data_IF_690388292948
#
_entry.id   IF_690388292948
#
_cell.length_a   1.000
_cell.length_b   1.000
_cell.length_c   1.000
_cell.angle_alpha   90.00
_cell.angle_beta   90.00
_cell.angle_gamma   90.00
#
_symmetry.space_group_name_H-M   'P 1'
#
loop_
_entity.id
_entity.type
_entity.pdbx_description
1 polymer ?
#
# COMPACT_ATOMS: atom_id res chain seq x y z
N UNK A 1 17.64 -2.75 -2.02
CA UNK A 1 17.30 -1.71 -0.98
C UNK A 1 16.20 -0.73 -0.94
N UNK A 2 15.07 -0.78 -0.23
CA UNK A 2 14.27 0.38 -0.21
C UNK A 2 14.04 0.84 1.14
N UNK A 3 13.90 2.28 1.38
CA UNK A 3 13.70 3.20 2.22
C UNK A 3 13.35 4.77 2.36
N UNK A 4 12.60 4.92 3.64
CA UNK A 4 11.97 6.34 3.53
C UNK A 4 11.37 6.63 5.22
N UNK A 5 11.82 8.14 4.96
CA UNK A 5 11.38 8.56 5.93
C UNK A 5 10.14 9.88 6.06
N UNK A 6 8.88 9.80 6.49
CA UNK A 6 8.79 11.19 6.50
C UNK A 6 9.13 12.13 7.75
N UNK A 7 8.31 13.80 6.76
CA UNK A 7 9.14 14.99 7.93
C UNK A 7 8.54 15.32 9.09
N UNK A 8 7.52 14.38 9.52
CA UNK A 8 6.83 14.74 10.72
C UNK A 8 7.67 13.22 11.48
N UNK A 9 8.33 12.26 11.04
CA UNK A 9 9.42 11.47 11.81
C UNK A 9 10.45 12.55 12.85
N UNK A 10 9.88 13.41 13.43
CA UNK A 10 11.09 13.99 14.15
C UNK A 10 12.41 13.64 14.69
N UNK A 11 13.30 14.23 15.01
CA UNK A 11 14.71 14.13 15.06
C UNK A 11 15.03 13.02 16.36
N UNK A 12 14.58 12.35 16.79
CA UNK A 12 14.73 12.01 18.07
C UNK A 12 15.04 10.71 18.38
N UNK A 13 15.69 9.70 17.12
CA UNK A 13 16.22 8.74 17.02
C UNK A 13 17.22 8.44 15.69
N UNK A 14 18.58 9.01 15.96
CA UNK A 14 19.45 8.55 14.73
C UNK A 14 19.44 7.46 14.23
N UNK A 15 18.84 6.01 14.46
CA UNK A 15 18.49 4.95 14.14
C UNK A 15 17.14 4.83 12.85
N UNK A 16 16.44 5.89 12.86
CA UNK A 16 15.59 6.42 11.70
C UNK A 16 16.12 7.22 10.37
N UNK A 17 17.21 7.16 10.38
CA UNK A 17 17.98 7.66 9.05
C UNK A 17 18.03 7.03 8.21
N UNK A 18 17.63 7.50 6.68
CA UNK A 18 17.90 6.16 5.35
C UNK A 18 18.91 5.44 5.62
N UNK A 19 19.97 6.16 5.84
CA UNK A 19 21.07 5.66 5.73
C UNK A 19 21.46 4.77 6.90
N UNK A 20 20.79 4.60 7.54
CA UNK A 20 21.04 3.51 8.98
C UNK A 20 20.13 2.61 8.67
N UNK A 21 18.92 3.01 8.00
CA UNK A 21 17.79 1.81 7.63
C UNK A 21 18.28 0.88 6.24
N UNK A 22 19.56 1.58 5.10
CA UNK A 22 19.94 1.27 4.37
C UNK A 22 21.29 0.22 4.87
N UNK A 23 22.57 0.55 5.92
CA UNK A 23 23.12 -0.12 6.23
C UNK A 23 22.55 -1.54 7.12
N UNK A 24 21.49 -0.63 7.92
CA UNK A 24 20.56 -2.79 8.50
C UNK A 24 20.45 -3.99 7.39
N UNK A 25 19.91 -3.13 6.57
CA UNK A 25 19.34 -3.91 4.89
C UNK A 25 20.60 -4.27 4.48
N UNK A 26 21.70 -3.80 3.82
CA UNK A 26 22.70 -4.18 3.24
C UNK A 26 23.81 -5.13 4.01
N UNK A 27 23.49 -4.78 5.26
CA UNK A 27 24.14 -5.88 6.66
C UNK A 27 23.42 -7.09 6.44
N UNK A 28 21.71 -7.07 5.93
CA UNK A 28 21.16 -8.70 5.84
C UNK A 28 21.48 -9.19 4.64
N UNK A 29 21.27 -8.25 3.66
CA UNK A 29 21.79 -8.81 2.36
C UNK A 29 23.04 -9.57 2.36
N UNK A 30 24.12 -9.41 2.93
CA UNK A 30 25.19 -9.48 3.53
C UNK A 30 25.50 -10.68 3.84
N UNK A 31 24.34 -11.05 5.09
CA UNK A 31 24.46 -12.61 5.58
C UNK A 31 23.64 -13.57 4.86
N UNK A 32 23.02 -13.02 3.75
CA UNK A 32 22.55 -13.71 2.51
C UNK A 32 23.40 -14.23 1.60
N UNK A 33 24.44 -13.94 1.35
CA UNK A 33 25.39 -14.15 0.29
C UNK A 33 25.27 -15.52 0.26
N UNK A 34 25.85 -16.25 0.78
CA UNK A 34 25.94 -17.74 0.92
C UNK A 34 25.00 -18.54 -0.10
N UNK A 35 23.90 -17.71 0.25
CA UNK A 35 22.62 -18.12 -0.64
C UNK A 35 22.31 -17.34 -2.21
N UNK A 36 23.45 -16.76 -2.52
CA UNK A 36 23.25 -16.11 -3.97
C UNK A 36 22.94 -14.54 -3.97
N UNK A 37 22.78 -13.91 -2.65
CA UNK A 37 22.41 -12.66 -2.32
C UNK A 37 22.86 -12.16 -3.32
N UNK A 38 23.19 -10.85 -4.12
CA UNK A 38 23.53 -10.06 -4.14
C UNK A 38 22.78 -8.39 -4.59
N UNK A 39 23.63 -7.78 -4.11
CA UNK A 39 22.82 -5.87 -3.87
C UNK A 39 22.96 -5.26 -5.06
N UNK A 40 21.84 -4.49 -5.05
CA UNK A 40 21.49 -3.71 -6.69
C UNK A 40 22.43 -2.56 -6.08
N UNK A 41 22.78 -1.99 -7.18
CA UNK A 41 24.05 -0.74 -6.62
C UNK A 41 22.56 0.67 -6.88
N UNK A 42 21.36 0.76 -7.74
CA UNK A 42 20.50 1.70 -7.41
C UNK A 42 20.07 1.62 -5.94
N UNK A 43 19.65 3.01 -5.68
CA UNK A 43 19.27 3.58 -4.39
C UNK A 43 17.84 3.81 -4.52
N UNK A 44 17.09 3.76 -3.80
CA UNK A 44 15.63 3.64 -3.85
C UNK A 44 14.98 4.24 -2.49
N UNK A 45 15.44 5.52 -2.16
CA UNK A 45 15.50 6.47 -0.83
C UNK A 45 14.56 7.49 -1.25
N UNK A 46 12.79 7.44 -0.37
CA UNK A 46 12.46 7.88 -0.45
C UNK A 46 12.14 9.11 0.89
N UNK A 47 13.11 9.90 1.30
CA UNK A 47 13.28 11.00 1.83
C UNK A 47 11.90 11.92 2.13
N UNK A 48 11.38 12.48 3.13
CA UNK A 48 10.41 13.54 3.04
C UNK A 48 8.99 13.22 3.00
N UNK A 49 8.83 11.43 2.61
CA UNK A 49 7.34 11.09 1.85
C UNK A 49 6.85 10.55 3.03
N UNK A 50 5.58 10.44 2.91
CA UNK A 50 4.54 10.09 4.23
C UNK A 50 4.39 8.54 3.34
N UNK A 51 3.82 7.10 4.39
CA UNK A 51 4.09 6.29 3.85
C UNK A 51 2.66 5.46 3.75
N UNK A 52 1.28 6.73 3.46
CA UNK A 52 0.09 6.56 3.19
C UNK A 52 -0.22 6.97 1.82
N UNK A 53 0.94 6.98 1.38
CA UNK A 53 0.55 6.87 -0.96
C UNK A 53 1.18 5.99 -1.18
N UNK A 54 1.32 5.60 -2.21
CA UNK A 54 2.13 4.84 -3.23
C UNK A 54 2.93 5.74 -4.03
N UNK A 55 2.50 6.79 -4.46
CA UNK A 55 2.95 7.79 -5.30
C UNK A 55 4.15 9.05 -4.91
N UNK A 56 5.40 7.42 -4.73
CA UNK A 56 6.50 8.46 -4.11
C UNK A 56 7.90 8.22 -5.98
N UNK A 57 8.42 8.56 -5.63
CA UNK A 57 9.51 8.57 -6.65
C UNK A 57 10.67 7.43 -6.63
N UNK A 58 11.30 7.19 -5.30
CA UNK A 58 11.92 5.97 -5.15
C UNK A 58 11.01 5.20 -5.46
N UNK A 59 10.05 4.72 -5.04
CA UNK A 59 9.00 3.47 -4.74
C UNK A 59 8.64 3.15 -6.54
N UNK A 60 8.18 4.57 -7.21
CA UNK A 60 7.97 3.90 -8.34
C UNK A 60 8.61 3.59 -9.16
N UNK A 61 10.35 4.46 -9.64
CA UNK A 61 11.11 3.57 -9.75
C UNK A 61 11.67 1.97 -9.69
N UNK A 62 11.56 1.61 -8.50
CA UNK A 62 11.70 0.70 -7.71
C UNK A 62 10.48 -0.54 -8.48
N UNK A 63 9.06 -0.17 -8.70
CA UNK A 63 8.35 -0.73 -8.82
C UNK A 63 8.66 -1.18 -10.95
N UNK A 64 9.04 0.00 -11.44
CA UNK A 64 9.34 -0.38 -12.63
C UNK A 64 10.19 -1.20 -13.26
N UNK A 65 11.53 -1.27 -12.38
CA UNK A 65 12.70 -1.84 -12.28
C UNK A 65 12.39 -3.90 -11.88
N UNK A 66 11.18 -3.82 -10.81
CA UNK A 66 10.90 -5.05 -10.70
C UNK A 66 10.12 -5.19 -11.76
N UNK A 67 8.99 -4.53 -12.69
CA UNK A 67 8.54 -4.98 -13.70
C UNK A 67 8.88 -5.44 -15.33
N UNK A 68 10.63 -4.38 -15.32
CA UNK A 68 11.59 -5.13 -15.63
C UNK A 68 12.62 -6.05 -15.56
N UNK A 69 12.09 -6.85 -14.83
CA UNK A 69 13.06 -8.39 -13.68
C UNK A 69 14.40 -7.59 -13.70
N UNK A 70 14.85 -6.89 -12.86
CA UNK A 70 16.17 -6.59 -12.47
C UNK A 70 16.13 -6.11 -11.13
N UNK A 71 15.12 -6.91 -10.50
CA UNK A 71 14.81 -7.03 -9.01
C UNK A 71 14.09 -8.50 -8.72
N UNK A 72 14.94 -9.35 -8.39
CA UNK A 72 14.62 -10.66 -7.87
C UNK A 72 13.83 -10.53 -5.90
N UNK A 73 14.42 -9.69 -5.23
CA UNK A 73 13.94 -9.07 -3.55
C UNK A 73 13.97 -7.81 -3.37
N UNK A 74 13.11 -7.61 -2.32
CA UNK A 74 12.71 -6.00 -2.62
C UNK A 74 13.06 -6.29 -0.97
N UNK A 75 13.86 -5.37 -0.15
CA UNK A 75 14.57 -5.63 0.96
C UNK A 75 14.11 -3.99 1.83
N UNK A 76 13.63 -4.44 2.72
CA UNK A 76 13.05 -2.84 3.55
C UNK A 76 13.34 -3.04 5.02
N UNK A 77 14.13 -2.07 6.05
CA UNK A 77 14.01 -2.29 7.23
C UNK A 77 12.79 -2.62 8.04
N UNK A 78 12.02 -2.25 7.54
CA UNK A 78 10.49 -1.99 8.46
C UNK A 78 9.12 -2.49 7.84
N UNK A 79 7.84 -2.95 7.79
CA UNK A 79 7.04 -2.82 6.88
C UNK A 79 6.30 -1.07 6.95
N UNK A 80 6.11 -0.66 7.79
CA UNK A 80 5.68 0.65 7.84
C UNK A 80 6.42 1.31 6.97
N UNK A 81 8.02 1.32 6.45
CA UNK A 81 8.88 2.33 5.73
C UNK A 81 7.84 1.83 3.65
N UNK A 82 7.59 0.31 3.34
CA UNK A 82 7.25 0.42 2.09
C UNK A 82 5.42 1.06 2.25
N UNK A 83 4.69 0.58 3.40
CA UNK A 83 3.33 1.38 3.70
C UNK A 83 2.60 1.30 4.90
N UNK A 84 2.17 1.97 5.50
CA UNK A 84 1.38 2.48 6.51
C UNK A 84 -0.33 1.92 6.00
N UNK A 85 -0.63 1.72 5.23
CA UNK A 85 -2.00 0.94 5.01
C UNK A 85 -1.92 -0.40 4.46
N UNK A 86 -2.56 -0.84 5.34
CA UNK A 86 -2.49 -2.49 5.04
C UNK A 86 -3.16 -2.65 3.61
N UNK A 87 -4.44 -1.89 3.08
CA UNK A 87 -4.31 -2.16 1.74
C UNK A 87 -3.63 -2.03 0.25
N UNK A 88 -2.75 -1.08 0.91
CA UNK A 88 -1.76 -0.57 0.01
C UNK A 88 -0.39 -1.56 -0.35
N UNK A 89 0.14 -1.98 1.08
CA UNK A 89 0.43 -3.27 1.41
C UNK A 89 0.27 -4.25 0.31
N UNK A 90 -0.67 -4.89 0.82
CA UNK A 90 -1.57 -6.10 0.23
C UNK A 90 -1.52 -5.55 -1.30
N UNK A 91 -1.82 -4.61 -2.24
CA UNK A 91 -1.42 -4.24 -3.57
C UNK A 91 -0.23 -4.16 -4.25
N UNK A 92 0.77 -4.25 -3.58
CA UNK A 92 1.93 -4.14 -3.77
C UNK A 92 2.67 -5.27 -3.61
N UNK A 93 2.08 -6.09 -2.76
CA UNK A 93 2.45 -7.60 -2.57
C UNK A 93 2.29 -8.45 -3.84
N UNK A 94 0.66 -8.38 -4.29
CA UNK A 94 0.38 -8.40 -5.16
C UNK A 94 0.94 -8.15 -6.56
N UNK A 95 1.34 -7.11 -6.72
CA UNK A 95 3.05 -6.97 -7.62
C UNK A 95 3.58 -7.71 -7.55
N UNK A 96 4.11 -7.23 -6.57
CA UNK A 96 5.72 -7.95 -6.78
C UNK A 96 5.39 -9.49 -6.76
N UNK A 97 4.52 -10.09 -6.27
CA UNK A 97 4.04 -12.07 -6.46
C UNK A 97 3.68 -12.18 -7.99
N UNK A 98 3.14 -11.03 -8.91
CA UNK A 98 2.92 -11.22 -10.12
C UNK A 98 4.19 -11.10 -11.02
N UNK A 99 5.06 -10.75 -10.84
CA UNK A 99 6.62 -10.85 -10.86
C UNK A 99 7.44 -11.77 -10.53
N UNK A 100 6.98 -12.67 -9.18
CA UNK A 100 8.25 -13.48 -9.33
C UNK A 100 8.69 -12.59 -8.15
N UNK A 101 8.63 -11.75 -7.85
CA UNK A 101 9.78 -10.70 -6.50
C UNK A 101 9.22 -11.22 -5.52
N UNK A 102 10.08 -11.19 -4.32
CA UNK A 102 9.87 -11.23 -3.04
C UNK A 102 10.34 -10.07 -2.57
N UNK A 103 9.52 -10.18 -0.85
CA UNK A 103 9.79 -9.23 -0.24
C UNK A 103 10.15 -9.66 1.26
N UNK A 104 11.18 -9.00 2.16
CA UNK A 104 11.77 -8.92 3.03
C UNK A 104 11.78 -8.19 3.94
N UNK A 105 11.08 -7.70 5.30
CA UNK A 105 11.79 -7.00 6.51
C UNK A 105 12.73 -7.47 7.55
N UNK A 106 13.60 -6.75 7.59
CA UNK A 106 15.03 -6.93 8.21
C UNK A 106 14.28 -7.64 10.14
N UNK A 107 13.56 -6.37 10.68
CA UNK A 107 13.46 -6.26 11.80
C UNK A 107 12.04 -6.95 12.43
N UNK A 108 11.00 -6.94 11.45
CA UNK A 108 9.92 -7.65 11.66
C UNK A 108 9.58 -9.39 11.15
N UNK A 109 11.11 -10.07 10.88
CA UNK A 109 10.49 -11.48 10.67
C UNK A 109 9.29 -11.76 9.69
N UNK A 110 8.94 -10.56 8.68
CA UNK A 110 8.50 -10.69 7.03
C UNK A 110 9.26 -11.38 6.13
N UNK A 111 9.44 -12.62 5.81
CA UNK A 111 10.22 -12.91 4.83
C UNK A 111 9.21 -13.84 3.75
N UNK A 112 8.95 -13.23 2.12
CA UNK A 112 8.08 -14.06 1.32
C UNK A 112 8.85 -14.99 0.76
N UNK A 113 10.63 -15.09 1.04
CA UNK A 113 11.00 -16.32 0.17
C UNK A 113 10.54 -18.27 1.42
N UNK A 114 10.18 -17.36 2.47
CA UNK A 114 10.06 -18.39 3.33
C UNK A 114 8.13 -18.95 3.50
N UNK A 115 8.14 -20.30 3.38
CA UNK A 115 6.67 -20.96 3.24
C UNK A 115 5.74 -19.89 4.42
N UNK A 116 6.37 -19.89 5.58
CA UNK A 116 5.62 -19.24 6.67
C UNK A 116 5.58 -17.83 6.42
N UNK A 117 6.33 -17.47 5.83
CA UNK A 117 6.26 -15.43 5.19
C UNK A 117 5.15 -15.55 4.11
N UNK A 118 4.90 -16.52 3.49
CA UNK A 118 4.20 -16.79 2.40
C UNK A 118 2.79 -17.19 3.14
N UNK A 119 2.13 -17.99 4.17
CA UNK A 119 1.16 -18.11 4.75
C UNK A 119 1.02 -16.88 5.00
N UNK A 120 2.02 -15.80 6.27
CA UNK A 120 1.38 -14.59 6.58
C UNK A 120 1.32 -13.66 6.20
N UNK A 121 1.47 -13.32 4.73
CA UNK A 121 0.95 -12.67 3.45
C UNK A 121 -0.44 -13.09 3.25
N UNK A 122 -0.47 -14.50 2.49
CA UNK A 122 -2.07 -15.40 2.61
C UNK A 122 -2.79 -14.46 3.29
N UNK A 123 -2.85 -14.24 5.17
CA UNK A 123 -3.42 -14.11 5.77
C UNK A 123 -4.01 -12.67 5.69
N UNK A 124 -2.67 -11.55 5.75
CA UNK A 124 -3.03 -10.70 5.30
C UNK A 124 -3.58 -9.87 4.38
N UNK A 125 -3.36 -10.88 2.92
CA UNK A 125 -4.55 -10.93 1.83
C UNK A 125 -5.83 -10.50 2.32
N UNK A 126 -5.94 -11.80 2.86
CA UNK A 126 -7.37 -12.24 3.21
C UNK A 126 -8.10 -10.88 3.95
N UNK A 127 -7.30 -10.77 4.96
CA UNK A 127 -8.05 -9.90 6.08
C UNK A 127 -8.15 -8.45 4.81
N UNK A 128 -7.41 -7.71 4.31
CA UNK A 128 -7.88 -6.47 3.90
C UNK A 128 -8.64 -6.82 2.67
N UNK A 129 -9.01 -8.20 2.53
CA UNK A 129 -10.12 -8.40 1.50
C UNK A 129 -11.56 -8.46 2.36
N UNK A 130 -10.90 -8.92 3.27
CA UNK A 130 -13.06 -8.53 4.61
C UNK A 130 -12.77 -6.99 4.46
N UNK A 131 -12.30 -6.68 4.81
CA UNK A 131 -11.90 -5.08 5.66
C UNK A 131 -12.73 -3.96 3.82
N UNK A 132 -12.38 -4.64 2.64
CA UNK A 132 -13.15 -3.81 1.56
C UNK A 132 -14.60 -4.50 1.62
N UNK A 133 -14.44 -5.07 1.75
CA UNK A 133 -16.69 -6.21 1.58
C UNK A 133 -16.88 -5.61 2.51
N UNK A 134 -16.31 -5.30 4.21
CA UNK A 134 -17.52 -5.21 4.86
C UNK A 134 -17.61 -3.27 5.06
N UNK A 135 -16.50 -2.68 4.62
CA UNK A 135 -16.94 -1.37 4.18
C UNK A 135 -17.81 -1.36 2.65
N UNK A 136 -17.81 -1.75 1.88
CA UNK A 136 -18.35 -2.09 1.02
C UNK A 136 -19.91 -2.36 1.35
N UNK A 137 -20.27 -3.15 2.25
CA UNK A 137 -21.67 -3.42 2.91
C UNK A 137 -22.04 -2.32 3.21
N UNK A 138 -21.59 -1.41 4.59
CA UNK A 138 -21.71 -0.49 5.15
C UNK A 138 -22.44 0.12 4.11
N UNK A 139 -21.44 0.72 2.89
CA UNK A 139 -21.98 1.32 2.17
C UNK A 139 -23.10 1.68 1.37
N UNK A 140 -23.60 0.12 1.11
CA UNK A 140 -24.74 0.04 0.75
C UNK A 140 -25.77 -0.11 1.40
N UNK A 141 -25.56 -0.38 2.55
CA UNK A 141 -26.57 0.06 3.70
C UNK A 141 -27.09 1.09 3.85
N UNK A 142 -25.77 1.78 4.20
CA UNK A 142 -26.32 3.85 4.06
C UNK A 142 -27.14 4.28 2.95
N UNK A 143 -26.55 3.55 1.83
CA UNK A 143 -27.25 3.49 0.43
C UNK A 143 -28.51 3.20 0.22
N UNK A 144 -29.16 1.90 0.73
CA UNK A 144 -30.38 1.36 1.14
C UNK A 144 -31.16 2.26 2.27
N UNK A 145 -30.70 2.86 2.93
CA UNK A 145 -31.97 3.59 4.61
C UNK A 145 -31.33 4.92 3.91
N UNK A 146 -30.69 5.18 2.98
CA UNK A 146 -31.10 6.96 2.96
C UNK A 146 -31.99 6.83 1.61
N UNK A 147 -32.00 6.03 0.88
CA UNK A 147 -32.97 5.35 -0.28
C UNK A 147 -34.47 5.41 0.49
N UNK A 148 -34.56 4.73 1.48
CA UNK A 148 -35.96 4.22 1.58
C UNK A 148 -36.24 5.87 2.72
N UNK A 149 -35.43 6.75 2.84
CA UNK A 149 -35.80 8.02 3.48
C UNK A 149 -36.18 9.05 2.14
N UNK A 150 -36.30 8.46 1.42
CA UNK A 150 -36.58 9.21 0.00
C UNK A 150 -35.26 10.59 -0.67
N UNK A 151 -34.28 10.34 -0.19
CA UNK A 151 -32.68 10.77 -0.37
C UNK A 151 -32.21 10.47 -1.45
N UNK A 152 -31.76 11.58 -2.59
CA UNK A 152 -31.70 11.41 -3.74
C UNK A 152 -30.10 11.16 -3.33
N UNK A 153 -29.12 10.30 -4.01
CA UNK A 153 -27.99 9.37 -3.56
C UNK A 153 -26.97 9.80 -4.98
N UNK A 154 -27.53 11.00 -6.02
CA UNK A 154 -26.25 11.54 -6.84
C UNK A 154 -26.69 10.40 -8.11
N UNK A 155 -25.79 11.00 -9.05
CA UNK A 155 -26.20 10.86 -10.58
C UNK A 155 -27.26 11.83 -11.40
N UNK A 156 -27.45 11.59 -12.50
CA UNK A 156 -28.00 12.92 -13.46
C UNK A 156 -29.51 12.82 -13.58
N UNK A 157 -29.49 13.94 -12.79
CA UNK A 157 -31.38 14.60 -12.29
C UNK A 157 -31.89 13.59 -13.54
N UNK A 158 -32.85 13.36 -13.25
CA UNK A 158 -34.23 12.90 -14.75
C UNK A 158 -34.87 14.16 -14.64
N UNK A 159 -35.03 14.15 -16.16
CA UNK A 159 -36.12 15.31 -17.28
C UNK A 159 -37.36 15.34 -15.82
N UNK A 160 -37.79 16.26 -15.69
CA UNK A 160 -38.96 16.84 -14.96
C UNK A 160 -38.46 17.29 -13.51
N UNK A 161 -37.14 17.05 -13.12
CA UNK A 161 -37.33 17.05 -11.81
C UNK A 161 -36.42 17.90 -11.05
N UNK A 162 -36.35 18.27 -9.83
CA UNK A 162 -34.76 18.89 -9.40
C UNK A 162 -34.72 18.57 -8.04
N UNK A 163 -33.39 18.62 -7.64
CA UNK A 163 -32.90 18.46 -6.44
C UNK A 163 -32.71 19.14 -5.68
N UNK A 164 -34.15 19.43 -4.51
CA UNK A 164 -33.77 20.21 -3.33
C UNK A 164 -33.79 19.65 -2.20
N UNK A 165 -32.78 19.99 -1.54
CA UNK A 165 -32.34 19.07 0.35
C UNK A 165 -32.45 17.56 -0.11
N UNK A 166 -31.69 17.09 -0.84
CA UNK A 166 -31.26 15.92 -1.09
C UNK A 166 -32.66 15.12 -1.77
N UNK A 167 -33.73 15.55 -2.00
CA UNK A 167 -34.78 15.32 -2.76
C UNK A 167 -35.12 15.60 -4.39
N UNK A 168 -35.66 14.47 -4.60
CA UNK A 168 -35.95 15.05 -5.82
C UNK A 168 -37.70 15.43 -6.15
N UNK A 169 -37.76 16.29 -6.09
CA UNK A 169 -38.89 17.47 -6.37
C UNK A 169 -39.33 17.78 -7.53
N UNK A 170 -40.48 17.46 -8.43
CA UNK A 170 -41.40 17.84 -9.62
C UNK A 170 -40.83 19.29 -10.09
N UNK A 171 -40.12 19.72 -11.17
CA UNK A 171 -40.72 20.78 -11.99
C UNK A 171 -41.25 21.03 -13.01
N UNK A 172 -42.22 21.56 -12.92
CA UNK A 172 -43.64 21.61 -13.68
C UNK A 172 -43.12 22.47 -14.95
N UNK A 173 -42.33 23.30 -14.76
CA UNK A 173 -41.69 24.05 -15.98
C UNK A 173 -40.94 23.42 -17.06
N UNK A 174 -40.20 21.96 -16.51
CA UNK A 174 -39.75 21.54 -17.52
C UNK A 174 -40.81 20.13 -18.25
#
# INVERSE_FOLDING_TARGET
VYTRKSTDEGLEKEFNTLDAQRDSCEAYITSQRAEGWVLVRDRYDDGGFSGGTLERPALQRLLRDVEAGLVDCVVAYRLDRLSRSLTDFVRMMERLEAHGVTFVSVTQSFNTTTSMGRLTLNILLSFAQFEREVIGERIRDKFAASRARGMWMGGKVPLGYDVVARKLMVNEEE
#
